data_IF_467389888270
#
_entry.id   IF_467389888270
#
_cell.length_a   1.000
_cell.length_b   1.000
_cell.length_c   1.000
_cell.angle_alpha   90.00
_cell.angle_beta   90.00
_cell.angle_gamma   90.00
#
_symmetry.space_group_name_H-M   'P 1'
#
loop_
_entity.id
_entity.type
_entity.pdbx_description
1 polymer ?
#
# COMPACT_ATOMS: atom_id res chain seq x y z
N UNK A 1 1.70 9.80 4.87
CA UNK A 1 1.55 8.85 5.86
C UNK A 1 2.15 9.02 6.81
N UNK A 2 1.59 7.97 8.72
CA UNK A 2 2.02 8.18 9.31
C UNK A 2 3.13 7.20 9.78
N UNK A 3 3.81 7.09 10.26
CA UNK A 3 5.17 6.34 10.67
C UNK A 3 4.67 5.46 11.53
N UNK A 4 5.53 4.63 11.74
CA UNK A 4 5.07 3.63 13.15
C UNK A 4 6.45 2.61 13.62
N UNK A 5 6.87 2.49 15.00
CA UNK A 5 7.87 1.42 14.88
C UNK A 5 7.41 0.04 15.43
N UNK A 6 6.34 -0.15 15.07
CA UNK A 6 5.14 -1.35 15.15
C UNK A 6 4.99 -1.87 13.55
N UNK A 7 5.37 -3.23 13.02
CA UNK A 7 5.40 -3.25 12.01
C UNK A 7 3.69 -3.23 10.69
N UNK A 8 3.04 -4.04 12.16
CA UNK A 8 1.52 -3.77 11.73
C UNK A 8 0.84 -2.97 11.40
N UNK A 9 0.85 -1.96 12.46
CA UNK A 9 0.64 -0.56 12.57
C UNK A 9 1.07 -0.11 11.31
N UNK A 10 1.91 -0.04 10.92
CA UNK A 10 2.72 0.74 9.77
C UNK A 10 2.33 0.51 8.72
N UNK A 11 2.12 -0.92 8.38
CA UNK A 11 1.39 -1.59 7.23
C UNK A 11 -0.06 -1.32 6.98
N UNK A 12 -0.62 -0.96 7.83
CA UNK A 12 -2.04 -0.59 8.04
C UNK A 12 -1.78 1.21 7.72
N UNK A 13 -1.15 1.92 8.23
CA UNK A 13 -1.00 3.09 7.64
C UNK A 13 -0.70 3.10 6.41
N UNK A 14 0.07 2.69 5.75
CA UNK A 14 0.45 2.42 4.50
C UNK A 14 -0.82 2.23 3.28
N UNK A 15 -1.59 0.65 3.79
CA UNK A 15 -2.61 0.24 2.98
C UNK A 15 -3.84 1.16 3.16
N UNK A 16 -3.75 1.81 3.83
CA UNK A 16 -4.70 3.13 4.55
C UNK A 16 -4.33 4.44 3.18
N UNK A 17 -2.91 4.69 3.17
CA UNK A 17 -2.90 5.96 2.41
C UNK A 17 -2.59 5.20 1.00
N UNK A 18 -2.67 4.48 0.64
CA UNK A 18 -2.47 3.89 -0.65
C UNK A 18 -3.84 3.85 -1.07
N UNK A 19 -5.02 3.32 -0.65
CA UNK A 19 -6.41 3.28 -0.78
C UNK A 19 -6.91 4.71 -0.61
N UNK A 20 -6.76 5.85 -0.14
CA UNK A 20 -6.86 6.86 0.60
C UNK A 20 -6.93 8.06 -0.36
N UNK A 21 -7.57 8.12 -1.61
CA UNK A 21 -7.01 9.52 -2.42
C UNK A 21 -9.02 9.51 -2.79
N UNK A 22 -8.76 11.03 -3.57
CA UNK A 22 -9.82 11.85 -3.90
C UNK A 22 -9.16 12.89 -5.17
N UNK A 23 -10.11 12.07 -6.30
CA UNK A 23 -10.02 13.00 -7.97
C UNK A 23 -10.78 14.44 -7.64
N UNK A 24 -11.57 14.54 -6.58
CA UNK A 24 -12.01 16.48 -6.88
C UNK A 24 -11.00 17.51 -6.15
N UNK A 25 -9.79 16.40 -5.01
CA UNK A 25 -9.12 17.41 -4.15
C UNK A 25 -7.95 18.07 -5.01
N UNK A 26 -7.81 18.03 -6.22
CA UNK A 26 -6.67 18.81 -7.10
C UNK A 26 -5.46 18.03 -6.91
N UNK A 27 -5.39 17.28 -6.17
CA UNK A 27 -4.08 16.06 -6.39
C UNK A 27 -4.31 14.75 -7.66
N UNK A 28 -3.35 14.69 -8.52
CA UNK A 28 -2.91 13.70 -8.92
C UNK A 28 -2.47 12.17 -8.78
N UNK A 29 -2.67 11.57 -8.87
CA UNK A 29 -1.88 10.04 -8.53
C UNK A 29 -0.23 9.76 -8.09
N UNK A 30 0.25 11.03 -8.80
CA UNK A 30 1.74 10.97 -8.56
C UNK A 30 1.84 11.52 -6.83
N UNK A 31 1.44 12.42 -6.53
CA UNK A 31 1.16 12.98 -5.29
C UNK A 31 0.88 12.15 -4.18
N UNK A 32 -0.17 11.04 -4.13
CA UNK A 32 -0.76 10.22 -3.44
C UNK A 32 0.51 9.33 -3.58
N UNK A 33 0.98 8.73 -4.46
CA UNK A 33 2.69 8.12 -4.17
C UNK A 33 3.59 8.81 -3.57
N UNK A 34 3.81 9.66 -3.69
CA UNK A 34 4.93 10.62 -2.85
C UNK A 34 5.20 10.65 -1.65
N UNK A 35 4.01 10.31 -1.02
CA UNK A 35 3.56 10.10 0.49
C UNK A 35 4.05 8.83 0.68
N UNK A 36 4.02 7.97 0.12
CA UNK A 36 4.56 6.80 0.47
C UNK A 36 5.86 6.60 -0.24
N UNK A 37 6.75 6.88 -0.97
CA UNK A 37 7.69 6.85 -1.32
C UNK A 37 8.57 7.37 -0.39
N UNK A 38 8.29 8.24 0.32
CA UNK A 38 8.88 8.92 1.25
C UNK A 38 9.19 8.17 2.52
N UNK A 39 8.20 7.19 2.89
CA UNK A 39 9.08 5.95 4.10
C UNK A 39 9.34 5.02 3.50
N UNK A 40 10.36 4.98 2.09
CA UNK A 40 11.07 3.89 1.37
C UNK A 40 11.89 3.52 1.97
N UNK A 41 12.90 2.49 1.91
CA UNK A 41 14.22 2.12 2.21
C UNK A 41 14.71 3.57 2.38
N UNK A 42 15.83 3.85 3.10
CA UNK A 42 16.35 4.84 3.40
C UNK A 42 17.91 4.79 2.31
N UNK A 43 18.25 3.36 2.44
CA UNK A 43 19.52 3.29 1.60
C UNK A 43 19.15 3.23 0.16
N UNK A 44 17.69 3.43 -0.04
CA UNK A 44 17.16 3.47 -1.56
C UNK A 44 17.46 2.28 -2.75
N UNK A 45 17.57 1.45 -2.12
CA UNK A 45 17.82 -0.27 -2.74
C UNK A 45 17.01 -0.67 -3.33
N UNK A 46 15.81 -0.54 -2.88
CA UNK A 46 14.13 -0.73 -2.83
C UNK A 46 13.44 0.29 -3.31
N UNK A 47 13.98 1.54 -3.80
CA UNK A 47 12.97 2.69 -4.02
C UNK A 47 12.04 2.59 -5.60
N UNK A 48 13.12 1.93 -5.91
CA UNK A 48 13.04 1.93 -7.91
C UNK A 48 11.37 0.73 -7.94
N UNK A 49 12.02 -0.28 -7.04
CA UNK A 49 11.01 -1.86 -7.31
C UNK A 49 9.43 -1.26 -6.37
N UNK A 50 9.48 -0.69 -5.34
CA UNK A 50 8.70 0.48 -4.75
C UNK A 50 8.09 1.28 -5.52
N UNK A 51 8.60 1.85 -6.14
CA UNK A 51 7.89 2.95 -7.06
C UNK A 51 7.12 2.17 -8.32
N UNK A 52 7.75 1.35 -8.69
CA UNK A 52 6.94 0.05 -9.64
C UNK A 52 5.68 0.05 -8.87
N UNK A 53 5.50 -1.02 -7.73
CA UNK A 53 4.45 -1.68 -6.74
C UNK A 53 3.23 -0.53 -6.72
N UNK A 54 3.91 0.46 -5.96
CA UNK A 54 3.12 1.64 -5.53
C UNK A 54 2.37 2.02 -7.22
N UNK A 55 2.83 2.03 -8.21
CA UNK A 55 2.50 2.70 -9.69
C UNK A 55 1.52 1.60 -10.07
N UNK A 56 0.95 0.10 -9.82
CA UNK A 56 0.43 -0.71 -10.08
C UNK A 56 -0.98 -0.64 -9.13
N UNK A 57 -0.93 0.39 -8.21
CA UNK A 57 -2.09 0.19 -7.35
C UNK A 57 -2.86 1.23 -7.61
N UNK A 58 -2.72 2.17 -7.74
CA UNK A 58 -2.98 3.06 -8.60
C UNK A 58 -4.07 3.44 -9.63
N UNK A 59 -4.98 4.50 -9.94
CA UNK A 59 -4.78 4.39 -11.38
C UNK A 59 -4.66 5.13 -12.03
N UNK A 60 -4.63 4.74 -13.45
CA UNK A 60 -3.58 5.49 -14.60
C UNK A 60 -3.92 6.96 -14.85
N UNK A 61 -3.17 7.83 -15.50
CA UNK A 61 -3.70 9.20 -15.90
C UNK A 61 -5.18 9.59 -16.66
N UNK A 62 -5.53 8.31 -17.24
CA UNK A 62 -6.50 8.55 -18.64
C UNK A 62 -7.76 7.95 -17.78
N UNK A 63 -6.75 6.86 -16.61
CA UNK A 63 -8.25 6.39 -15.74
C UNK A 63 -8.64 7.22 -14.75
N UNK A 64 -7.76 8.58 -14.24
CA UNK A 64 -8.40 9.54 -13.16
C UNK A 64 -9.13 10.58 -13.95
N UNK A 65 -8.96 11.26 -14.72
CA UNK A 65 -9.41 11.94 -15.87
C UNK A 65 -10.95 11.54 -16.19
N UNK A 66 -11.04 10.67 -16.47
CA UNK A 66 -12.49 9.57 -16.58
C UNK A 66 -12.97 9.50 -15.17
N UNK A 67 -12.41 9.29 -13.76
CA UNK A 67 -12.83 9.30 -12.56
C UNK A 67 -13.48 10.11 -11.98
N UNK A 68 -12.68 11.50 -12.60
CA UNK A 68 -12.72 12.81 -12.10
C UNK A 68 -13.96 13.67 -12.08
N UNK A 69 -14.44 13.32 -13.50
CA UNK A 69 -15.80 13.49 -13.85
C UNK A 69 -16.98 13.02 -12.99
N UNK A 70 -16.83 11.99 -12.42
CA UNK A 70 -17.51 11.30 -11.37
C UNK A 70 -16.97 11.86 -9.82
N UNK A 71 -16.47 12.99 -10.10
CA UNK A 71 -16.18 13.63 -8.11
C UNK A 71 -15.28 11.93 -7.54
N UNK A 72 -14.86 10.59 -8.35
CA UNK A 72 -15.01 9.35 -7.38
C UNK A 72 -13.76 9.85 -6.47
N UNK A 73 -13.67 9.54 -5.30
CA UNK A 73 -12.83 9.30 -4.27
C UNK A 73 -12.74 7.51 -3.69
N UNK A 74 -11.50 6.95 -3.13
CA UNK A 74 -11.62 5.98 -2.49
C UNK A 74 -11.35 5.70 -1.29
N UNK A 75 -11.46 4.98 -0.27
CA UNK A 75 -11.23 4.81 1.01
C UNK A 75 -10.87 3.00 0.91
N UNK A 76 -10.09 2.54 2.39
CA UNK A 76 -10.38 0.92 2.62
C UNK A 76 -10.50 0.97 4.06
N UNK A 77 -11.47 0.13 4.19
CA UNK A 77 -11.58 -0.93 5.85
C UNK A 77 -10.91 -1.56 6.12
N UNK A 78 -10.10 -1.96 6.52
CA UNK A 78 -9.13 -3.15 7.07
C UNK A 78 -9.61 -4.11 7.63
N UNK A 79 -9.77 -5.44 7.52
CA UNK A 79 -10.68 -6.22 8.11
C UNK A 79 -9.48 -7.30 8.56
N UNK A 80 -8.36 -7.52 8.51
CA UNK A 80 -7.45 -8.57 9.05
C UNK A 80 -5.98 -7.80 8.43
N UNK A 81 -5.13 -8.21 9.00
CA UNK A 81 -3.58 -7.95 9.33
C UNK A 81 -2.63 -8.75 10.26
N UNK A 82 -1.68 -9.36 9.61
CA UNK A 82 -1.10 -10.65 10.02
C UNK A 82 0.26 -10.69 9.03
N UNK A 83 1.17 -11.48 9.83
CA UNK A 83 2.57 -12.03 9.31
C UNK A 83 1.80 -13.50 8.70
N UNK A 84 2.24 -13.40 7.53
CA UNK A 84 1.76 -14.39 6.51
C UNK A 84 2.91 -15.43 6.95
N UNK A 85 2.50 -17.33 6.80
CA UNK A 85 3.58 -18.46 6.91
C UNK A 85 4.48 -18.31 6.17
N UNK A 86 4.13 -18.20 4.53
CA UNK A 86 5.68 -18.38 4.27
C UNK A 86 6.42 -17.34 4.07
N UNK A 87 6.33 -16.04 5.29
CA UNK A 87 7.42 -15.04 5.26
C UNK A 87 8.31 -16.02 6.17
N UNK A 88 7.75 -16.53 7.26
CA UNK A 88 8.68 -17.32 7.91
C UNK A 88 9.26 -18.71 7.62
N UNK A 89 8.93 -19.15 6.48
CA UNK A 89 9.78 -20.00 5.35
C UNK A 89 10.69 -19.50 4.45
N UNK A 90 10.28 -17.95 4.13
CA UNK A 90 11.37 -17.54 3.11
C UNK A 90 12.91 -16.82 4.37
N UNK A 91 12.10 -16.44 5.42
CA UNK A 91 13.85 -16.38 6.20
C UNK A 91 14.42 -17.41 6.54
N UNK A 92 13.60 -18.71 6.46
CA UNK A 92 14.55 -20.30 6.60
C UNK A 92 15.57 -20.62 5.95
N UNK A 93 14.72 -20.39 4.70
CA UNK A 93 15.58 -20.40 3.23
C UNK A 93 16.36 -19.73 2.60
N UNK A 94 16.48 -18.23 3.26
CA UNK A 94 17.51 -17.33 2.91
C UNK A 94 18.84 -17.74 3.41
N UNK A 95 19.63 -17.12 2.25
CA UNK A 95 20.97 -17.06 2.70
C UNK A 95 21.22 -15.73 3.26
N UNK A 96 22.61 -15.71 4.11
CA UNK A 96 23.14 -14.64 4.83
C UNK A 96 22.94 -13.35 3.71
N UNK A 97 22.54 -12.70 4.08
CA UNK A 97 22.38 -11.07 3.39
C UNK A 97 21.05 -10.97 2.63
N UNK A 98 20.33 -12.19 2.08
CA UNK A 98 19.46 -11.55 1.07
C UNK A 98 18.29 -10.87 2.16
N UNK A 99 17.72 -11.28 3.26
CA UNK A 99 16.74 -10.51 3.77
C UNK A 99 17.77 -9.26 4.92
N UNK A 100 16.90 -7.91 4.59
CA UNK A 100 17.69 -7.32 5.76
C UNK A 100 17.54 -7.57 7.00
N UNK A 101 18.32 -6.63 8.29
CA UNK A 101 17.71 -6.99 9.28
C UNK A 101 16.74 -6.13 9.49
N UNK A 102 15.25 -6.66 10.71
CA UNK A 102 14.10 -6.12 10.74
C UNK A 102 13.82 -6.34 9.74
N UNK A 103 13.73 -7.28 8.88
CA UNK A 103 12.86 -6.86 7.90
C UNK A 103 11.59 -8.20 8.26
N UNK A 104 10.25 -7.85 7.66
CA UNK A 104 8.88 -8.62 8.06
C UNK A 104 8.51 -8.77 6.47
N UNK A 105 7.07 -9.44 6.99
CA UNK A 105 5.69 -9.09 5.76
C UNK A 105 4.73 -8.97 6.69
N UNK A 106 4.10 -7.96 6.22
CA UNK A 106 2.47 -7.90 6.77
C UNK A 106 1.57 -8.10 5.60
N UNK A 107 0.45 -9.04 5.69
CA UNK A 107 -0.66 -9.51 4.87
C UNK A 107 -1.58 -8.20 5.13
N UNK A 108 -2.43 -7.57 4.49
CA UNK A 108 -3.49 -6.92 4.30
C UNK A 108 -4.51 -7.46 4.04
N UNK A 109 -5.62 -7.57 4.68
CA UNK A 109 -6.98 -8.15 3.85
C UNK A 109 -8.16 -6.54 4.13
N UNK A 110 -8.51 -6.49 3.58
CA UNK A 110 -9.56 -5.23 3.30
C UNK A 110 -10.69 -5.18 2.49
N UNK A 111 -11.72 -4.08 2.69
CA UNK A 111 -12.50 -3.31 1.31
C UNK A 111 -12.59 -2.31 1.17
N UNK A 112 -11.96 -2.02 -0.35
CA UNK A 112 -12.13 -0.92 -0.41
C UNK A 112 -13.46 -0.43 -1.38
N UNK A 113 -13.67 0.88 -0.61
CA UNK A 113 -14.81 1.65 -0.94
C UNK A 113 -14.86 2.67 -1.80
N UNK A 114 -15.08 2.54 -3.14
CA UNK A 114 -15.12 3.72 -4.34
C UNK A 114 -16.42 4.04 -4.36
N UNK A 115 -16.19 5.79 -4.02
CA UNK A 115 -18.05 6.15 -3.95
C UNK A 115 -17.67 7.54 -5.52
N UNK A 116 -18.78 7.95 -5.72
CA UNK A 116 -18.55 8.94 -6.90
C UNK A 116 -20.15 9.22 -7.26
N UNK A 117 -20.49 10.22 -8.00
CA UNK A 117 -21.42 10.64 -8.43
C UNK A 117 -21.95 10.22 -10.11
N UNK A 118 -23.09 9.92 -9.88
CA UNK A 118 -23.47 9.84 -11.11
C UNK A 118 -24.71 10.89 -11.57
N UNK A 119 -25.22 11.51 -12.67
CA UNK A 119 -26.05 12.39 -12.91
C UNK A 119 -26.66 13.16 -11.44
N UNK A 120 -25.96 13.63 -10.78
CA UNK A 120 -26.51 14.13 -9.54
C UNK A 120 -26.63 13.49 -8.31
N UNK A 121 -26.63 11.76 -8.66
CA UNK A 121 -26.67 10.91 -7.45
C UNK A 121 -25.40 10.39 -6.79
N UNK A 122 -25.06 9.77 -5.76
CA UNK A 122 -24.23 9.42 -5.28
C UNK A 122 -24.21 7.92 -5.58
N UNK A 123 -23.48 6.91 -6.19
CA UNK A 123 -23.39 5.76 -6.40
C UNK A 123 -22.14 5.07 -5.68
N UNK A 124 -21.98 3.69 -5.90
CA UNK A 124 -20.09 3.54 -4.39
C UNK A 124 -20.84 1.90 -4.77
N UNK A 125 -19.38 0.91 -4.64
CA UNK A 125 -19.18 -0.07 -5.27
C UNK A 125 -18.13 -0.52 -4.26
N UNK A 126 -18.02 -1.39 -3.31
CA UNK A 126 -16.92 -2.17 -2.96
C UNK A 126 -16.67 -3.80 -3.10
N UNK A 127 -15.29 -3.35 -3.15
CA UNK A 127 -14.63 -4.67 -3.72
C UNK A 127 -13.60 -4.97 -2.41
N UNK A 128 -13.34 -6.43 -2.53
CA UNK A 128 -12.47 -7.26 -1.24
C UNK A 128 -10.87 -6.90 -1.87
N UNK A 129 -10.14 -6.60 -0.92
CA UNK A 129 -8.70 -6.57 -1.44
C UNK A 129 -7.83 -7.47 -0.83
N UNK A 130 -6.67 -8.11 -1.01
CA UNK A 130 -5.83 -8.73 -0.32
C UNK A 130 -4.22 -8.54 -0.85
N UNK A 131 -3.32 -8.28 -0.27
CA UNK A 131 -1.97 -7.60 -0.52
C UNK A 131 -1.23 -7.90 0.33
N UNK A 132 0.26 -7.92 0.29
CA UNK A 132 1.20 -8.16 1.41
C UNK A 132 2.17 -6.72 1.32
N UNK A 133 2.48 -6.03 2.38
CA UNK A 133 3.93 -5.13 2.55
C UNK A 133 4.56 -5.75 3.34
N UNK A 134 6.11 -5.87 2.30
CA UNK A 134 7.44 -6.25 2.92
C UNK A 134 8.28 -5.20 3.32
N UNK A 135 8.21 -4.93 4.38
CA UNK A 135 9.12 -3.52 5.53
C UNK A 135 10.25 -3.82 6.26
N UNK A 136 11.28 -3.21 6.34
CA UNK A 136 12.26 -3.46 7.55
C UNK A 136 12.13 -2.17 8.93
N UNK A 137 11.73 -2.66 10.10
CA UNK A 137 11.90 -2.35 11.62
C UNK A 137 13.07 -1.88 12.04
N UNK A 138 13.93 -1.13 11.88
CA UNK A 138 15.33 -0.72 12.81
C UNK A 138 14.68 -0.19 13.77
N UNK A 139 15.74 -0.92 15.05
CA UNK A 139 16.09 -0.40 15.92
C UNK A 139 15.70 0.74 16.80
N UNK A 140 14.57 1.51 16.94
CA UNK A 140 15.16 3.10 17.37
C UNK A 140 14.57 3.80 16.70
N UNK A 141 14.23 3.22 15.45
CA UNK A 141 13.18 4.35 13.99
C UNK A 141 11.99 3.68 13.78
N UNK A 142 10.98 4.42 12.76
CA UNK A 142 9.98 3.81 12.42
C UNK A 142 10.69 3.02 11.43
N UNK A 143 9.41 1.94 11.01
CA UNK A 143 10.02 1.00 9.70
C UNK A 143 9.95 2.12 8.01
N UNK A 144 10.04 1.15 7.65
CA UNK A 144 10.08 1.63 6.30
C UNK A 144 9.83 0.20 5.24
N UNK A 145 8.58 1.22 4.22
CA UNK A 145 8.67 -0.19 2.96
C UNK A 145 9.77 -0.32 2.13
N UNK A 146 9.72 -1.67 1.92
CA UNK A 146 10.55 -2.47 0.91
C UNK A 146 10.09 -2.54 -0.65
N UNK A 147 8.56 -3.13 -0.17
CA UNK A 147 8.22 -3.66 -1.11
C UNK A 147 6.55 -4.00 -1.37
N UNK A 148 6.08 -4.26 -2.29
CA UNK A 148 4.34 -4.51 -2.26
C UNK A 148 4.40 -5.31 -3.16
N UNK A 149 3.39 -6.44 -2.48
CA UNK A 149 2.99 -7.38 -3.54
C UNK A 149 2.07 -6.97 -4.66
N UNK A 150 1.98 -8.04 -5.60
CA UNK A 150 0.50 -7.37 -6.54
C UNK A 150 -0.78 -7.28 -5.62
N UNK A 151 -1.80 -6.30 -6.03
CA UNK A 151 -2.92 -6.68 -5.79
C UNK A 151 -3.58 -7.67 -5.60
N UNK A 152 -4.53 -8.54 -5.10
CA UNK A 152 -4.99 -9.64 -5.00
C UNK A 152 -4.14 -11.38 -5.05
N UNK A 153 -3.43 -10.60 -4.60
CA UNK A 153 -2.05 -11.83 -4.88
C UNK A 153 -1.03 -12.13 -3.40
N UNK A 154 -1.72 -11.99 -2.44
CA UNK A 154 -0.60 -11.73 -1.24
C UNK A 154 0.55 -13.26 -1.01
N UNK A 155 1.37 -12.95 -0.40
CA UNK A 155 2.01 -13.69 0.44
C UNK A 155 0.89 -14.93 1.41
N UNK A 156 1.64 -15.94 0.95
CA UNK A 156 -0.07 -16.94 1.95
C UNK A 156 0.48 -17.06 2.45
#
# INVERSE_FOLDING_TARGET
MKGSRDPDVFARNLATSLFTWDTASGLFPLDYSASILAVGDPTGMEQAGLASDVAAYLPSREQWVELRKHATRQSLTITRSYVPEAWHEAVRQAQPGQIPSGATAVTIHGTRHRNGEWNGRPVGEDFAVSFTVFLACPTGGSCHALRLSQLDNPLK
#
